data_IF_713653929070
#
_entry.id   IF_713653929070
#
_cell.length_a   1.000
_cell.length_b   1.000
_cell.length_c   1.000
_cell.angle_alpha   90.00
_cell.angle_beta   90.00
_cell.angle_gamma   90.00
#
_symmetry.space_group_name_H-M   'P 1'
#
loop_
_entity.id
_entity.type
_entity.pdbx_description
1 polymer ?
#
# COMPACT_ATOMS: atom_id res chain seq x y z
N UNK A 1 4.00 -6.01 -9.13
CA UNK A 1 4.71 -6.10 -8.23
C UNK A 1 4.25 -5.53 -6.77
N UNK A 2 4.85 -5.36 -5.74
CA UNK A 2 4.51 -5.19 -4.41
C UNK A 2 5.38 -4.48 -3.73
N UNK A 3 4.85 -3.88 -3.03
CA UNK A 3 6.04 -3.02 -2.10
C UNK A 3 5.19 -2.67 -0.79
N UNK A 4 5.57 -3.06 0.42
CA UNK A 4 5.08 -3.10 2.04
C UNK A 4 5.81 -2.05 2.77
N UNK A 5 4.94 -1.08 3.23
CA UNK A 5 5.50 -0.56 4.13
C UNK A 5 5.15 -0.65 5.46
N UNK A 6 5.43 -0.68 6.39
CA UNK A 6 5.36 -0.54 8.16
C UNK A 6 5.03 0.74 8.98
N UNK A 7 4.22 1.16 9.05
CA UNK A 7 4.02 2.65 9.94
C UNK A 7 4.34 1.85 11.94
N UNK A 8 5.21 2.16 12.20
CA UNK A 8 5.24 2.50 14.22
C UNK A 8 4.33 3.53 14.57
N UNK A 9 2.96 3.28 14.88
CA UNK A 9 2.50 4.48 15.78
C UNK A 9 2.90 4.50 17.41
N UNK A 10 2.73 5.98 17.69
CA UNK A 10 2.93 5.79 19.04
C UNK A 10 1.78 5.39 20.25
N UNK A 11 1.52 4.59 19.69
CA UNK A 11 -0.02 3.68 20.46
C UNK A 11 0.45 2.10 20.73
N UNK A 12 1.69 2.07 19.83
CA UNK A 12 1.76 0.80 20.05
C UNK A 12 1.41 0.08 18.47
N UNK A 13 0.01 0.18 17.64
CA UNK A 13 -0.50 0.22 16.36
C UNK A 13 0.65 0.49 15.76
N UNK A 14 0.72 -1.20 14.35
CA UNK A 14 1.27 -0.76 13.67
C UNK A 14 0.70 -0.54 12.26
N UNK A 15 0.80 -0.08 11.42
CA UNK A 15 -0.14 -0.28 10.41
C UNK A 15 1.08 -0.43 8.63
N UNK A 16 0.23 -1.64 8.52
CA UNK A 16 1.36 -2.09 7.22
C UNK A 16 -0.13 -1.25 5.79
N UNK A 17 0.87 -0.78 4.85
CA UNK A 17 0.53 -0.01 3.89
C UNK A 17 1.04 -1.19 2.69
N UNK A 18 0.40 -1.64 1.80
CA UNK A 18 0.72 -2.90 0.81
C UNK A 18 0.16 -2.07 -0.80
N UNK A 19 1.30 -1.60 -1.49
CA UNK A 19 0.97 -1.15 -2.70
C UNK A 19 1.21 -2.51 -3.95
N UNK A 20 0.20 -2.34 -4.80
CA UNK A 20 0.51 -3.47 -5.50
C UNK A 20 0.21 -2.61 -6.65
N UNK A 21 1.13 -3.27 -7.77
CA UNK A 21 1.57 -2.44 -9.08
C UNK A 21 0.94 -3.21 -10.07
N UNK A 22 0.31 -3.32 -11.35
CA UNK A 22 -0.04 -4.39 -12.55
C UNK A 22 -0.27 -3.74 -13.79
N UNK A 23 -0.07 -4.24 -14.32
CA UNK A 23 -0.27 -4.11 -15.98
C UNK A 23 -1.66 -5.10 -16.54
N UNK A 24 -2.48 -4.16 -17.08
CA UNK A 24 -3.68 -4.47 -17.23
C UNK A 24 -3.56 -5.49 -18.63
N UNK A 25 -4.33 -6.41 -19.32
CA UNK A 25 -3.66 -6.68 -20.21
C UNK A 25 -3.99 -6.61 -22.07
N UNK A 26 -5.06 -5.71 -21.68
CA UNK A 26 -5.76 -4.99 -22.65
C UNK A 26 -4.83 -3.35 -22.88
N UNK A 27 -3.69 -2.80 -21.95
CA UNK A 27 -3.60 -2.05 -22.08
C UNK A 27 -2.15 -1.72 -21.20
N UNK A 28 -1.18 -1.25 -21.76
CA UNK A 28 0.21 -1.05 -21.66
C UNK A 28 0.77 0.02 -19.84
N UNK A 29 -1.09 0.48 -19.75
CA UNK A 29 -0.97 1.39 -18.56
C UNK A 29 -0.74 0.73 -17.04
N UNK A 30 0.45 1.21 -16.85
CA UNK A 30 0.86 0.39 -15.22
C UNK A 30 -0.44 1.39 -14.10
N UNK A 31 -1.22 0.51 -13.53
CA UNK A 31 -1.89 0.71 -12.64
C UNK A 31 -1.37 0.47 -11.49
N UNK A 32 -1.58 1.44 -10.06
CA UNK A 32 -1.43 1.29 -8.81
C UNK A 32 -2.54 1.30 -7.79
N UNK A 33 -2.83 -0.02 -6.73
CA UNK A 33 -3.78 -0.09 -5.74
C UNK A 33 -2.79 -0.12 -4.76
N UNK A 34 -3.12 0.54 -3.58
CA UNK A 34 -3.09 -0.14 -1.97
C UNK A 34 -3.87 -0.57 -1.19
N UNK A 35 -3.68 -1.26 0.03
CA UNK A 35 -4.47 -1.95 0.90
C UNK A 35 -3.84 -1.49 2.23
N UNK A 36 -4.53 -0.83 3.53
CA UNK A 36 -3.94 -0.55 4.65
C UNK A 36 -4.54 -2.11 5.52
N UNK A 37 -3.63 -2.54 6.15
CA UNK A 37 -3.39 -3.76 6.96
C UNK A 37 -2.84 -3.04 8.66
N UNK A 38 -3.86 -3.39 9.54
CA UNK A 38 -3.29 -3.05 10.89
C UNK A 38 -2.84 -4.52 11.98
N UNK A 39 -2.03 -4.11 13.07
CA UNK A 39 -1.73 -4.99 13.49
C UNK A 39 -2.09 -4.51 15.27
N UNK A 40 -2.67 -4.32 16.02
CA UNK A 40 -2.50 -4.11 17.72
C UNK A 40 -1.23 -4.68 18.12
N UNK A 41 -0.74 -4.22 19.26
CA UNK A 41 0.15 -4.49 19.99
C UNK A 41 0.44 -6.05 20.83
N UNK A 42 -1.11 -6.59 20.86
CA UNK A 42 -0.97 -8.23 21.43
C UNK A 42 -1.52 -8.80 20.10
N UNK A 43 -1.27 -8.37 19.03
CA UNK A 43 -2.00 -8.98 18.08
C UNK A 43 -0.44 -10.15 16.98
N UNK A 44 -1.02 -11.17 16.67
CA UNK A 44 0.28 -12.22 16.00
C UNK A 44 0.30 -11.65 14.63
N UNK A 45 -1.16 -11.39 13.96
CA UNK A 45 -1.40 -11.52 12.65
C UNK A 45 -1.93 -9.91 11.97
N UNK A 46 -1.66 -8.84 11.12
CA UNK A 46 -2.07 -8.26 10.46
C UNK A 46 -3.58 -8.49 10.14
N UNK A 47 -4.78 -7.58 9.94
CA UNK A 47 -5.66 -7.80 9.55
C UNK A 47 -6.00 -6.45 9.04
N UNK A 48 -7.54 -6.01 8.59
CA UNK A 48 -8.05 -5.21 7.58
C UNK A 48 -8.22 -4.17 9.06
N UNK A 49 -8.16 -3.15 8.90
CA UNK A 49 -8.94 -2.19 9.99
C UNK A 49 -10.35 -2.25 10.26
N UNK A 50 -11.43 -2.31 9.26
CA UNK A 50 -12.55 -3.01 9.65
C UNK A 50 -12.83 -4.43 8.71
N UNK A 51 -13.35 -4.87 9.72
CA UNK A 51 -13.76 -6.51 9.41
C UNK A 51 -14.97 -7.01 9.77
N UNK A 52 -15.24 -7.80 9.30
CA UNK A 52 -17.08 -8.24 9.14
C UNK A 52 -17.39 -8.26 11.20
N UNK A 53 -16.66 -8.35 11.50
CA UNK A 53 -17.08 -8.24 13.26
C UNK A 53 -17.20 -6.92 13.53
N UNK A 54 -16.63 -5.66 12.87
CA UNK A 54 -16.17 -4.56 13.20
C UNK A 54 -17.77 -3.60 13.54
N UNK A 55 -18.30 -2.72 14.66
CA UNK A 55 -19.31 -2.32 14.37
C UNK A 55 -19.55 -1.15 12.95
N UNK A 56 -18.33 -0.61 12.44
CA UNK A 56 -18.79 0.21 11.65
C UNK A 56 -18.65 -0.37 9.98
N UNK A 57 -18.53 -2.09 9.71
CA UNK A 57 -18.50 -3.11 8.80
C UNK A 57 -19.70 -2.39 7.91
N UNK A 58 -21.11 -2.19 8.46
CA UNK A 58 -22.15 -2.21 7.43
C UNK A 58 -22.06 -0.88 6.76
N UNK A 59 -21.53 -0.11 8.01
CA UNK A 59 -21.08 1.55 7.40
C UNK A 59 -20.31 1.70 6.19
N UNK A 60 -19.51 0.81 6.39
CA UNK A 60 -18.19 1.14 5.00
C UNK A 60 -18.34 0.56 4.13
N UNK A 61 -19.50 -0.84 4.17
CA UNK A 61 -20.18 -1.94 2.92
C UNK A 61 -20.87 -1.10 2.37
N UNK A 62 -21.69 0.13 3.30
CA UNK A 62 -22.80 0.77 2.36
C UNK A 62 -22.22 2.17 1.51
N UNK A 63 -21.13 2.42 1.98
CA UNK A 63 -20.33 3.95 1.71
C UNK A 63 -20.07 3.81 -0.06
N UNK A 64 -19.40 4.74 -0.57
CA UNK A 64 -18.70 4.89 -1.82
C UNK A 64 -17.51 4.61 -1.51
N UNK A 65 -16.88 3.95 -2.69
CA UNK A 65 -15.13 3.50 -2.66
C UNK A 65 -14.52 4.58 -1.92
N UNK A 66 -14.90 5.66 -2.64
CA UNK A 66 -14.07 6.84 -1.96
C UNK A 66 -13.98 7.41 -0.13
N UNK A 67 -15.52 7.34 0.14
CA UNK A 67 -15.92 7.16 1.73
C UNK A 67 -15.33 5.98 2.72
N UNK A 68 -15.71 4.85 2.18
CA UNK A 68 -14.82 3.71 2.12
C UNK A 68 -13.71 3.61 2.51
N UNK A 69 -12.86 3.98 2.03
CA UNK A 69 -11.30 4.78 2.10
C UNK A 69 -10.78 5.52 2.60
N UNK A 70 -11.69 6.65 3.30
CA UNK A 70 -11.25 7.64 4.37
C UNK A 70 -11.65 7.07 5.30
N UNK A 71 -13.01 6.32 5.46
CA UNK A 71 -13.31 5.19 6.98
C UNK A 71 -12.47 4.30 7.38
N UNK A 72 -11.65 3.69 6.23
CA UNK A 72 -10.51 2.47 6.67
C UNK A 72 -9.12 3.59 6.89
N UNK A 73 -9.11 4.42 6.48
CA UNK A 73 -8.04 5.27 7.23
C UNK A 73 -7.68 6.04 8.33
N UNK A 74 -8.94 6.28 8.72
CA UNK A 74 -9.28 7.06 10.10
C UNK A 74 -8.94 6.12 10.90
N UNK A 75 -9.67 4.98 10.60
CA UNK A 75 -9.91 3.53 11.68
C UNK A 75 -7.99 2.97 11.74
N UNK A 76 -7.40 2.77 10.59
CA UNK A 76 -5.94 2.48 10.43
C UNK A 76 -5.64 3.49 11.48
N UNK A 77 -5.35 4.78 11.45
CA UNK A 77 -4.55 5.31 12.80
C UNK A 77 -3.83 6.58 11.42
N UNK A 78 -3.40 5.96 10.29
CA UNK A 78 -2.47 7.01 9.41
C UNK A 78 -3.12 7.81 8.55
N UNK A 79 -2.12 8.77 8.25
CA UNK A 79 -2.83 9.93 7.43
C UNK A 79 -2.60 9.50 5.80
N UNK A 80 -3.49 10.25 4.73
CA UNK A 80 -3.79 10.18 3.43
C UNK A 80 -1.50 10.30 2.78
N UNK A 81 -0.76 11.71 3.86
CA UNK A 81 0.16 12.02 3.56
C UNK A 81 0.89 10.55 3.85
N UNK A 82 0.80 9.60 4.43
CA UNK A 82 1.92 8.39 4.89
C UNK A 82 1.41 7.57 4.10
N UNK A 83 -0.11 7.58 3.64
CA UNK A 83 -0.05 6.46 1.93
C UNK A 83 0.59 6.69 1.27
N UNK A 84 0.52 8.18 0.91
CA UNK A 84 1.19 8.71 -0.50
C UNK A 84 2.69 8.91 -0.37
N UNK A 85 3.12 8.25 0.69
CA UNK A 85 4.91 8.29 0.66
C UNK A 85 5.04 6.74 0.42
N UNK A 86 4.54 6.00 1.00
CA UNK A 86 4.19 4.61 0.29
C UNK A 86 4.30 4.44 -0.98
N UNK A 87 2.84 4.84 -1.57
CA UNK A 87 2.75 4.78 -2.75
C UNK A 87 4.57 5.77 -3.75
N UNK A 88 4.61 6.83 -3.23
CA UNK A 88 5.83 7.38 -3.89
C UNK A 88 7.37 6.58 -3.78
N UNK A 89 7.50 5.81 -2.87
CA UNK A 89 8.21 4.84 -2.72
C UNK A 89 8.35 3.89 -3.86
N UNK A 90 7.17 3.43 -3.68
CA UNK A 90 6.71 2.57 -4.60
C UNK A 90 6.98 2.64 -6.37
N UNK A 91 6.72 4.03 -6.77
CA UNK A 91 6.58 4.47 -7.91
C UNK A 91 8.62 4.90 -8.41
N UNK A 92 8.88 5.18 -7.19
CA UNK A 92 10.18 4.97 -7.25
C UNK A 92 11.01 4.10 -7.82
N UNK A 93 11.11 3.15 -7.50
CA UNK A 93 11.38 1.32 -7.48
C UNK A 93 11.04 0.94 -8.78
N UNK A 94 9.59 1.21 -9.49
CA UNK A 94 8.94 0.82 -10.81
C UNK A 94 9.64 1.89 -11.65
N UNK A 95 9.67 3.09 -11.54
CA UNK A 95 10.38 3.85 -12.33
C UNK A 95 11.54 3.90 -12.70
N UNK A 96 12.43 2.92 -12.26
CA UNK A 96 13.97 2.81 -12.32
C UNK A 96 13.47 1.43 -14.14
N UNK A 97 14.04 2.23 -15.23
CA UNK A 97 14.17 1.23 -16.14
C UNK A 97 14.45 -0.23 -16.38
N UNK A 98 14.08 -0.89 -16.48
CA UNK A 98 14.81 -2.74 -16.39
C UNK A 98 15.91 -2.52 -17.53
N UNK A 99 16.07 -1.55 -18.06
CA UNK A 99 17.37 -1.62 -19.11
C UNK A 99 18.80 -1.29 -18.80
N UNK A 100 18.60 -0.77 -17.45
CA UNK A 100 19.93 0.09 -17.07
C UNK A 100 20.96 -0.95 -16.49
N UNK A 101 20.44 -2.41 -16.00
CA UNK A 101 21.59 -3.42 -15.38
C UNK A 101 22.51 -4.36 -16.37
N UNK A 102 21.88 -4.27 -17.68
CA UNK A 102 22.28 -5.12 -18.73
C UNK A 102 23.39 -3.89 -19.09
N UNK A 103 22.79 -2.25 -19.63
CA UNK A 103 23.92 -1.98 -20.56
C UNK A 103 25.23 -1.52 -19.49
N UNK A 104 25.58 -1.90 -18.35
CA UNK A 104 26.57 -1.19 -17.47
C UNK A 104 27.83 -2.13 -17.60
N UNK A 105 27.21 -3.27 -17.85
CA UNK A 105 28.57 -4.93 -17.88
C UNK A 105 29.46 -4.52 -18.98
N UNK A 106 28.78 -4.00 -19.99
CA UNK A 106 29.58 -3.60 -21.24
C UNK A 106 30.39 -2.63 -21.48
N UNK A 107 30.32 -1.35 -20.59
CA UNK A 107 31.24 -0.10 -20.92
C UNK A 107 32.23 -0.60 -19.77
N UNK A 108 32.30 -1.31 -19.10
CA UNK A 108 33.69 -1.76 -18.24
C UNK A 108 34.63 -2.61 -18.81
N UNK A 109 34.19 -3.09 -20.21
CA UNK A 109 35.06 -4.04 -20.95
C UNK A 109 35.92 -3.87 -22.27
N UNK A 110 35.87 -2.64 -22.31
CA UNK A 110 36.23 -2.09 -23.89
C UNK A 110 37.68 -1.13 -23.22
#
# INVERSE_FOLDING_TARGET
MIHEKIFYLKSGREVKVVVKGYFLNDNPQFNTEYEVLIKEPKEKFFRTPIGTNHPQYWKMKRSTAQQAKMLLLEYSGISQRQVNQAVSEFNKVVSFPSAQIGLQYESELV
#
